data_IF_171413873325
#
_entry.id   IF_171413873325
#
_cell.length_a   1.000
_cell.length_b   1.000
_cell.length_c   1.000
_cell.angle_alpha   90.00
_cell.angle_beta   90.00
_cell.angle_gamma   90.00
#
_symmetry.space_group_name_H-M   'P 1'
#
loop_
_entity.id
_entity.type
_entity.pdbx_description
1 polymer ?
#
# COMPACT_ATOMS: atom_id res chain seq x y z
N UNK A 1 -4.76 5.49 -37.21
CA UNK A 1 -4.46 5.63 -35.85
C UNK A 1 -3.24 5.66 -35.62
N UNK A 2 -2.68 6.41 -35.29
CA UNK A 2 -0.91 6.30 -34.62
C UNK A 2 -0.73 5.16 -33.60
N UNK A 3 0.32 4.04 -34.03
CA UNK A 3 0.61 3.01 -33.23
C UNK A 3 0.97 3.52 -31.91
N UNK A 4 0.36 3.04 -31.01
CA UNK A 4 0.78 3.12 -29.39
C UNK A 4 1.86 2.96 -29.59
N UNK A 5 2.97 3.51 -28.89
CA UNK A 5 4.46 3.33 -28.61
C UNK A 5 4.69 2.19 -27.31
N UNK A 6 5.38 1.23 -27.82
CA UNK A 6 5.49 -0.05 -26.68
C UNK A 6 6.02 0.23 -25.79
N UNK A 7 5.22 0.31 -24.34
CA UNK A 7 6.04 0.06 -23.20
C UNK A 7 6.52 -1.01 -22.47
N UNK A 8 8.26 -0.43 -22.40
CA UNK A 8 9.04 -1.52 -22.10
C UNK A 8 9.01 -1.33 -20.28
N UNK A 9 8.57 -2.66 -20.03
CA UNK A 9 8.46 -3.03 -18.40
C UNK A 9 9.86 -3.90 -17.45
N UNK A 10 10.43 -3.51 -16.68
CA UNK A 10 11.48 -4.14 -15.82
C UNK A 10 11.04 -4.42 -14.74
N UNK A 11 11.08 -5.38 -14.34
CA UNK A 11 10.60 -5.65 -12.66
C UNK A 11 11.75 -6.22 -11.37
N UNK A 12 12.04 -5.40 -10.51
CA UNK A 12 13.03 -5.69 -9.74
C UNK A 12 12.66 -6.51 -8.39
N UNK A 13 12.85 -7.44 -8.21
CA UNK A 13 12.20 -8.78 -7.11
C UNK A 13 11.46 -9.83 -7.75
N UNK A 14 12.26 -10.73 -7.47
CA UNK A 14 11.25 -11.92 -8.07
C UNK A 14 10.63 -12.92 -6.99
N UNK A 15 9.57 -12.07 -6.01
CA UNK A 15 9.43 -12.96 -5.16
C UNK A 15 7.32 -13.11 -5.19
N UNK A 16 6.88 -13.45 -4.50
CA UNK A 16 5.54 -14.02 -4.97
C UNK A 16 4.80 -12.82 -5.25
N UNK A 17 4.74 -11.44 -5.09
CA UNK A 17 3.77 -10.41 -6.04
C UNK A 17 4.36 -10.18 -7.20
N UNK A 18 5.32 -10.18 -7.32
CA UNK A 18 6.22 -10.23 -8.84
C UNK A 18 4.87 -10.99 -9.76
N UNK A 19 5.55 -12.64 -9.35
CA UNK A 19 4.61 -13.47 -9.99
C UNK A 19 3.30 -14.04 -9.90
N UNK A 20 2.59 -13.20 -8.73
CA UNK A 20 1.00 -13.63 -9.15
C UNK A 20 0.26 -12.07 -9.54
N UNK A 21 0.70 -10.63 -9.45
CA UNK A 21 0.09 -9.92 -9.48
C UNK A 21 0.70 -8.93 -10.57
N UNK A 22 2.08 -8.60 -10.75
CA UNK A 22 2.74 -7.55 -11.57
C UNK A 22 2.85 -8.30 -12.81
N UNK A 23 3.26 -9.06 -12.94
CA UNK A 23 3.61 -9.83 -14.19
C UNK A 23 2.47 -10.70 -14.96
N UNK A 24 1.11 -10.67 -14.75
CA UNK A 24 0.38 -11.25 -15.19
C UNK A 24 -0.93 -9.77 -15.23
N UNK A 25 -0.25 -8.66 -14.75
CA UNK A 25 -0.70 -7.73 -14.77
C UNK A 25 -0.87 -6.81 -16.15
N UNK A 26 0.49 -6.95 -16.44
CA UNK A 26 2.01 -6.45 -17.83
C UNK A 26 1.39 -6.98 -19.02
N UNK A 27 0.92 -8.62 -18.76
CA UNK A 27 0.90 -9.25 -20.05
C UNK A 27 -0.71 -8.88 -20.65
N UNK A 28 -1.55 -8.77 -19.57
CA UNK A 28 -2.60 -8.39 -19.70
C UNK A 28 -3.05 -7.25 -20.92
N UNK A 29 -2.42 -5.78 -20.51
CA UNK A 29 -1.93 -4.91 -21.53
C UNK A 29 -1.21 -4.82 -22.70
N UNK A 30 -2.35 -4.19 -23.90
CA UNK A 30 -1.98 -3.94 -25.23
C UNK A 30 -1.15 -3.26 -24.76
N UNK A 31 0.87 -3.65 -25.56
CA UNK A 31 1.84 -2.69 -26.53
C UNK A 31 2.37 -2.27 -24.67
N UNK A 32 2.92 -3.80 -24.14
CA UNK A 32 3.44 -3.64 -22.68
C UNK A 32 4.18 -4.80 -22.83
N UNK A 33 5.58 -4.75 -22.79
CA UNK A 33 6.40 -6.01 -22.55
C UNK A 33 7.55 -5.84 -21.49
N UNK A 34 7.74 -6.89 -20.92
CA UNK A 34 8.42 -7.13 -19.70
C UNK A 34 9.74 -7.21 -20.38
N UNK A 35 10.85 -6.85 -20.51
CA UNK A 35 11.86 -6.52 -20.93
C UNK A 35 13.05 -7.41 -20.53
N UNK A 36 12.82 -7.04 -18.85
CA UNK A 36 13.80 -8.02 -18.03
C UNK A 36 13.18 -7.71 -16.41
N UNK A 37 13.73 -8.87 -15.65
CA UNK A 37 13.56 -9.29 -14.41
C UNK A 37 15.35 -8.33 -13.25
N UNK A 38 15.02 -8.66 -12.06
CA UNK A 38 16.44 -8.39 -11.55
C UNK A 38 16.16 -9.20 -10.06
N UNK A 39 16.85 -9.64 -9.71
CA UNK A 39 17.17 -10.02 -8.27
C UNK A 39 18.04 -10.37 -7.36
N UNK A 40 18.42 -10.12 -6.27
CA UNK A 40 19.42 -10.19 -5.40
C UNK A 40 20.17 -11.45 -5.43
N UNK A 41 19.37 -12.50 -5.72
CA UNK A 41 19.66 -14.28 -5.61
C UNK A 41 19.08 -14.34 -7.45
N UNK A 42 20.26 -14.26 -8.38
CA UNK A 42 20.52 -14.60 -9.75
C UNK A 42 19.36 -15.90 -10.02
N UNK A 43 19.55 -16.83 -9.05
CA UNK A 43 19.00 -18.13 -9.39
C UNK A 43 17.55 -17.96 -9.37
N UNK A 44 16.91 -16.82 -8.99
CA UNK A 44 15.55 -16.43 -8.43
C UNK A 44 15.00 -15.83 -9.91
N UNK A 45 15.63 -14.72 -10.08
CA UNK A 45 15.49 -13.97 -11.54
C UNK A 45 15.39 -14.96 -12.86
N UNK A 46 16.49 -15.72 -12.88
CA UNK A 46 16.30 -16.26 -14.04
C UNK A 46 15.69 -17.78 -14.18
N UNK A 47 14.85 -18.03 -12.77
CA UNK A 47 13.96 -19.34 -12.75
C UNK A 47 12.28 -18.53 -12.66
N UNK A 48 12.22 -17.01 -12.37
CA UNK A 48 11.49 -16.24 -12.65
C UNK A 48 11.39 -15.58 -14.48
N UNK A 49 12.73 -15.46 -15.02
CA UNK A 49 12.52 -14.84 -16.47
C UNK A 49 12.35 -16.28 -17.31
N UNK A 50 12.55 -17.26 -16.98
CA UNK A 50 12.58 -18.90 -17.49
C UNK A 50 11.09 -19.34 -17.37
N UNK A 51 10.17 -19.27 -16.14
CA UNK A 51 8.86 -19.40 -16.29
C UNK A 51 7.69 -18.72 -16.89
N UNK A 52 8.03 -17.35 -17.20
CA UNK A 52 7.58 -16.06 -17.79
C UNK A 52 7.98 -16.14 -18.73
N UNK A 53 9.25 -16.88 -19.60
CA UNK A 53 9.63 -16.28 -20.90
C UNK A 53 9.98 -14.55 -21.17
N UNK A 54 10.72 -14.39 -20.29
CA UNK A 54 11.35 -12.56 -20.23
C UNK A 54 12.74 -12.95 -20.49
N UNK A 55 12.98 -12.04 -21.53
CA UNK A 55 14.05 -12.12 -22.42
C UNK A 55 15.50 -11.79 -21.60
N UNK A 56 15.37 -11.48 -20.81
CA UNK A 56 16.67 -11.05 -20.01
C UNK A 56 16.35 -11.02 -18.29
N UNK A 57 17.67 -11.45 -17.48
CA UNK A 57 17.55 -11.53 -16.27
C UNK A 57 18.97 -10.91 -15.79
N UNK A 58 19.04 -10.71 -14.53
CA UNK A 58 20.04 -9.83 -13.82
C UNK A 58 20.37 -10.03 -12.60
N UNK A 59 21.26 -10.16 -11.81
CA UNK A 59 21.23 -10.23 -10.36
C UNK A 59 21.46 -8.65 -9.62
N UNK A 60 22.14 -7.91 -10.52
CA UNK A 60 22.30 -6.47 -10.78
C UNK A 60 21.06 -5.49 -11.36
N UNK A 61 20.34 -4.98 -10.32
CA UNK A 61 19.72 -4.32 -10.82
C UNK A 61 20.34 -2.68 -11.47
N UNK A 62 21.26 -2.19 -11.38
CA UNK A 62 21.73 -0.95 -11.65
C UNK A 62 22.21 -1.34 -13.26
N UNK A 63 23.00 -2.87 -13.64
CA UNK A 63 23.18 -3.25 -15.02
C UNK A 63 22.02 -3.38 -15.60
N UNK A 64 21.54 -3.95 -15.25
CA UNK A 64 19.77 -4.20 -16.16
C UNK A 64 19.44 -3.18 -16.34
N UNK A 65 19.32 -1.70 -15.14
CA UNK A 65 18.79 -0.42 -15.78
C UNK A 65 19.29 0.19 -16.47
N UNK A 66 21.04 0.19 -16.90
CA UNK A 66 22.21 0.75 -18.20
C UNK A 66 22.25 0.22 -19.28
N UNK A 67 21.26 -1.43 -19.17
CA UNK A 67 21.71 -2.13 -20.11
C UNK A 67 20.49 -2.18 -20.94
N UNK A 68 19.56 -2.32 -20.16
CA UNK A 68 18.17 -2.39 -20.85
C UNK A 68 17.29 -1.15 -21.33
N UNK A 69 17.45 -0.37 -20.22
CA UNK A 69 16.61 1.00 -20.08
C UNK A 69 15.26 1.31 -20.69
N UNK A 70 14.71 0.45 -19.73
CA UNK A 70 12.92 0.06 -19.44
C UNK A 70 12.21 1.38 -19.27
N UNK A 71 11.62 1.64 -19.89
CA UNK A 71 10.11 2.89 -19.85
C UNK A 71 9.78 2.92 -18.21
N UNK A 72 9.61 1.80 -17.49
CA UNK A 72 8.47 1.52 -16.30
C UNK A 72 9.48 0.71 -15.35
N UNK A 73 9.44 0.68 -14.37
CA UNK A 73 9.98 -0.73 -13.49
C UNK A 73 9.46 -0.49 -12.35
N UNK A 74 8.81 -2.00 -12.27
CA UNK A 74 7.93 -2.01 -11.26
C UNK A 74 9.35 -2.88 -10.06
N UNK A 75 8.76 -2.47 -8.85
CA UNK A 75 9.64 -2.80 -7.28
C UNK A 75 9.24 -3.40 -6.36
N UNK A 76 9.56 -4.73 -6.44
CA UNK A 76 8.64 -5.78 -5.71
C UNK A 76 9.54 -6.24 -4.73
N UNK A 77 10.14 -6.26 -3.91
CA UNK A 77 11.13 -6.21 -2.98
C UNK A 77 10.93 -6.21 -1.12
N UNK A 78 11.42 -6.53 -0.59
CA UNK A 78 11.46 -6.44 1.09
C UNK A 78 11.27 -4.49 1.21
N UNK A 79 10.75 -4.37 2.17
CA UNK A 79 10.49 -2.26 2.34
C UNK A 79 11.83 -2.02 2.24
N UNK A 80 12.78 -2.28 3.43
CA UNK A 80 14.27 -1.47 3.76
C UNK A 80 14.52 -1.54 2.24
N UNK A 81 14.39 -2.23 0.73
CA UNK A 81 14.77 -1.54 -0.43
C UNK A 81 14.19 -0.92 -1.13
N UNK A 82 13.22 -0.57 -1.02
CA UNK A 82 12.15 0.35 -1.77
C UNK A 82 12.74 1.62 -2.17
N UNK A 83 13.44 2.38 -1.11
CA UNK A 83 14.19 3.97 -1.36
C UNK A 83 15.44 3.63 -1.98
N UNK A 84 16.36 2.22 -1.72
CA UNK A 84 17.02 2.50 -2.43
C UNK A 84 17.16 2.34 -4.06
N UNK A 85 16.08 1.02 -4.45
CA UNK A 85 16.05 0.84 -5.63
C UNK A 85 14.82 1.66 -6.71
N UNK A 86 14.30 2.51 -6.05
CA UNK A 86 13.21 3.32 -6.20
C UNK A 86 13.83 4.91 -7.01
N UNK A 87 15.06 5.19 -5.86
CA UNK A 87 16.15 6.40 -6.31
C UNK A 87 17.11 5.84 -7.62
N UNK A 88 17.41 4.36 -7.54
CA UNK A 88 18.29 4.25 -8.50
C UNK A 88 17.46 4.16 -9.57
N UNK A 89 15.89 3.47 -10.13
CA UNK A 89 15.15 3.58 -11.37
C UNK A 89 14.97 5.20 -11.65
N UNK A 90 14.30 5.90 -10.74
CA UNK A 90 14.52 7.28 -11.38
C UNK A 90 15.54 7.59 -11.51
N UNK A 91 17.07 7.44 -10.97
CA UNK A 91 18.02 8.37 -12.23
C UNK A 91 18.46 7.26 -13.10
N UNK A 92 17.74 6.83 -13.65
CA UNK A 92 17.82 5.82 -14.63
C UNK A 92 16.96 6.54 -15.76
N UNK A 93 15.99 7.38 -15.30
CA UNK A 93 14.78 7.93 -16.11
C UNK A 93 13.80 7.14 -16.59
N UNK A 94 13.44 5.95 -15.47
CA UNK A 94 12.46 5.17 -15.58
C UNK A 94 11.07 5.69 -14.39
N UNK A 95 9.83 5.29 -14.99
CA UNK A 95 8.54 5.88 -14.32
C UNK A 95 8.54 4.39 -13.24
N UNK A 96 7.97 4.99 -12.15
CA UNK A 96 8.22 3.64 -11.13
C UNK A 96 7.22 3.75 -10.53
N UNK A 97 6.41 2.37 -10.28
CA UNK A 97 5.77 1.55 -10.13
C UNK A 97 6.71 0.69 -7.97
N UNK A 98 6.09 1.26 -7.33
CA UNK A 98 6.68 0.65 -6.05
C UNK A 98 5.70 -0.39 -5.11
N UNK A 99 6.15 -1.61 -4.37
CA UNK A 99 5.36 -1.74 -3.53
C UNK A 99 5.10 -0.59 -2.87
N UNK A 100 4.01 -1.22 -1.59
CA UNK A 100 3.92 -0.48 -0.23
C UNK A 100 4.69 -1.12 0.16
N UNK A 101 4.88 -0.78 1.79
CA UNK A 101 5.02 0.65 2.13
C UNK A 101 5.96 1.71 1.53
N UNK A 102 5.61 3.30 1.11
CA UNK A 102 6.94 3.87 0.39
C UNK A 102 8.19 3.52 0.39
N UNK A 103 8.16 3.95 1.82
CA UNK A 103 10.01 3.83 1.90
C UNK A 103 9.87 3.09 4.16
N UNK A 104 10.75 2.65 4.33
CA UNK A 104 11.34 2.63 5.80
C UNK A 104 10.71 3.63 6.80
N UNK A 105 10.81 5.18 6.24
CA UNK A 105 10.60 6.43 7.33
C UNK A 105 10.10 7.67 6.11
N UNK A 106 9.79 8.49 6.60
CA UNK A 106 9.10 9.67 6.23
C UNK A 106 10.31 10.49 5.23
N UNK A 107 11.60 10.57 5.27
CA UNK A 107 12.60 11.18 4.95
C UNK A 107 12.81 10.64 3.80
N UNK A 108 13.28 8.92 3.40
CA UNK A 108 13.36 8.33 2.56
C UNK A 108 11.97 8.87 1.69
N UNK A 109 10.73 8.99 2.19
CA UNK A 109 9.69 8.87 1.14
C UNK A 109 9.73 9.97 0.47
N UNK A 110 9.76 11.39 1.34
CA UNK A 110 10.05 12.63 0.55
C UNK A 110 11.24 12.86 -0.70
N UNK A 111 12.24 12.12 -0.33
CA UNK A 111 13.41 12.45 -1.09
C UNK A 111 13.40 11.59 -2.65
N UNK A 112 12.18 10.04 -2.64
CA UNK A 112 11.43 9.47 -3.63
C UNK A 112 10.54 10.66 -4.72
N UNK A 113 9.31 11.18 -3.78
CA UNK A 113 8.82 12.21 -4.12
C UNK A 113 9.16 13.62 -4.98
N UNK A 114 10.77 13.80 -4.12
CA UNK A 114 11.10 14.91 -4.69
C UNK A 114 11.91 14.99 -5.85
N UNK A 115 12.31 13.25 -5.99
CA UNK A 115 13.18 13.07 -7.05
C UNK A 115 12.84 12.63 -8.33
N UNK A 116 11.53 11.96 -8.24
CA UNK A 116 10.50 11.83 -9.41
C UNK A 116 10.22 13.11 -9.80
N UNK A 117 9.19 13.92 -9.37
CA UNK A 117 9.23 15.52 -9.35
C UNK A 117 9.98 16.47 -10.33
N UNK A 118 11.31 15.97 -9.65
CA UNK A 118 12.74 16.67 -10.45
C UNK A 118 13.01 15.99 -11.77
N UNK A 119 12.68 14.57 -12.35
CA UNK A 119 13.30 14.30 -12.95
C UNK A 119 12.46 14.61 -13.94
N UNK A 120 10.85 14.81 -13.75
CA UNK A 120 9.28 14.67 -14.39
C UNK A 120 9.22 13.14 -14.95
N UNK A 121 9.44 12.44 -13.88
CA UNK A 121 8.50 10.99 -13.86
C UNK A 121 7.66 10.68 -12.96
N UNK A 122 6.81 9.86 -13.09
CA UNK A 122 5.63 9.19 -12.32
C UNK A 122 6.60 8.28 -11.25
N UNK A 123 5.75 8.25 -10.13
CA UNK A 123 6.31 7.30 -8.85
C UNK A 123 4.86 7.16 -8.27
N UNK A 124 4.43 6.26 -8.55
CA UNK A 124 3.44 5.58 -7.39
C UNK A 124 3.50 4.59 -6.69
N UNK A 125 2.48 4.38 -5.70
CA UNK A 125 2.47 2.84 -4.83
C UNK A 125 1.57 2.03 -5.04
N UNK A 126 1.82 0.62 -4.72
CA UNK A 126 0.69 -0.12 -4.78
C UNK A 126 -0.55 -0.40 -3.65
N UNK A 127 -1.42 0.64 -3.52
CA UNK A 127 -2.38 1.26 -3.21
C UNK A 127 -3.50 0.58 -3.75
N UNK A 128 -3.53 -0.77 -3.82
CA UNK A 128 -4.60 -0.83 -4.94
C UNK A 128 -6.21 -0.91 -4.41
N UNK A 129 -6.17 -0.75 -2.73
CA UNK A 129 -7.62 -0.42 -2.46
C UNK A 129 -8.27 0.57 -3.07
N UNK A 130 -7.88 1.59 -3.42
CA UNK A 130 -7.98 2.73 -3.78
C UNK A 130 -8.92 2.26 -5.77
N UNK A 131 -8.12 1.53 -6.07
CA UNK A 131 -9.03 1.02 -7.25
C UNK A 131 -10.14 0.09 -7.19
N UNK A 132 -10.19 -0.26 -6.39
CA UNK A 132 -11.67 -0.96 -5.68
C UNK A 132 -12.87 -0.04 -6.56
N UNK A 133 -13.78 -0.70 -7.25
CA UNK A 133 -15.64 -0.08 -7.13
C UNK A 133 -16.03 0.08 -6.25
N UNK A 134 -16.18 -0.65 -5.26
CA UNK A 134 -16.58 -0.26 -3.90
C UNK A 134 -16.05 1.52 -3.33
N UNK A 135 -14.47 1.50 -3.26
CA UNK A 135 -13.91 3.10 -3.07
C UNK A 135 -14.48 4.19 -4.20
N UNK A 136 -14.22 3.53 -5.15
CA UNK A 136 -14.97 4.67 -6.49
C UNK A 136 -16.60 5.01 -6.06
N UNK A 137 -17.14 4.57 -5.58
CA UNK A 137 -19.02 4.47 -5.39
C UNK A 137 -18.87 5.03 -3.91
N UNK A 138 -17.45 4.65 -3.07
CA UNK A 138 -17.81 5.72 -1.77
C UNK A 138 -17.56 6.79 -1.97
N UNK A 139 -16.02 7.24 -3.02
CA UNK A 139 -15.80 8.73 -2.94
C UNK A 139 -16.45 9.59 -3.85
N UNK A 140 -17.04 8.94 -4.69
CA UNK A 140 -18.45 9.82 -5.19
C UNK A 140 -19.59 10.08 -4.33
N UNK A 141 -19.91 9.48 -3.43
CA UNK A 141 -21.17 9.70 -2.53
C UNK A 141 -20.58 11.08 -1.37
N UNK A 142 -19.11 10.71 -0.69
CA UNK A 142 -18.67 11.57 -0.29
C UNK A 142 -18.61 12.78 -1.24
N UNK A 143 -17.96 12.72 -2.49
CA UNK A 143 -17.92 13.79 -2.31
C UNK A 143 -19.14 14.88 -3.30
N UNK A 144 -20.40 14.37 -3.57
CA UNK A 144 -21.27 14.11 -3.98
C UNK A 144 -22.29 15.09 -2.26
N UNK A 145 -21.39 15.47 -1.50
CA UNK A 145 -21.82 15.70 0.21
C UNK A 145 -22.99 14.83 0.39
N UNK A 146 -22.82 13.63 0.58
CA UNK A 146 -24.40 12.59 0.42
C UNK A 146 -24.10 12.33 2.29
N UNK A 147 -22.68 12.12 2.51
CA UNK A 147 -22.63 11.71 3.96
C UNK A 147 -22.80 12.85 4.98
N UNK A 148 -22.69 14.59 4.74
CA UNK A 148 -22.85 15.38 4.96
C UNK A 148 -20.83 15.74 6.10
N UNK A 149 -20.81 16.40 6.62
CA UNK A 149 -19.43 16.59 7.04
C UNK A 149 -19.07 15.54 8.03
N UNK A 150 -18.11 14.54 7.20
CA UNK A 150 -17.23 13.59 8.08
C UNK A 150 -16.79 13.63 9.59
N UNK A 151 -17.11 12.99 10.55
CA UNK A 151 -16.67 13.93 11.52
C UNK A 151 -15.54 12.41 12.15
N UNK A 152 -15.71 11.78 11.85
CA UNK A 152 -15.03 10.28 12.71
C UNK A 152 -15.20 9.30 11.52
N UNK A 153 -13.93 8.84 11.69
CA UNK A 153 -13.31 7.63 10.65
C UNK A 153 -12.92 6.51 11.12
N UNK A 154 -13.48 5.15 11.13
CA UNK A 154 -12.50 3.85 11.86
C UNK A 154 -11.92 3.20 10.67
N UNK A 155 -10.83 3.55 10.58
CA UNK A 155 -10.11 2.80 9.71
C UNK A 155 -9.20 0.86 10.95
N UNK A 156 -9.45 0.16 10.10
CA UNK A 156 -9.31 -1.19 10.77
C UNK A 156 -9.02 -2.56 9.97
N UNK A 157 -8.07 -3.58 9.95
CA UNK A 157 -7.30 -4.80 9.48
C UNK A 157 -7.21 -5.08 10.35
N UNK A 158 -8.04 -6.33 11.48
CA UNK A 158 -7.49 -7.03 12.52
C UNK A 158 -7.75 -8.67 12.02
N UNK A 159 -6.81 -9.42 12.45
CA UNK A 159 -6.80 -10.92 12.14
C UNK A 159 -6.20 -11.44 13.32
N UNK A 160 -7.47 -12.73 13.67
CA UNK A 160 -7.29 -13.81 14.84
C UNK A 160 -5.91 -14.21 14.73
N UNK A 161 -5.31 -14.67 14.29
CA UNK A 161 -4.12 -15.61 13.64
C UNK A 161 -3.19 -16.15 12.60
N UNK A 162 -3.26 -14.38 12.12
CA UNK A 162 -2.67 -13.86 10.81
C UNK A 162 -1.40 -13.46 10.47
N UNK A 163 -0.30 -13.99 11.95
CA UNK A 163 1.17 -14.04 11.24
C UNK A 163 1.73 -14.61 10.44
N UNK A 164 2.29 -13.73 8.81
CA UNK A 164 2.79 -14.04 7.64
C UNK A 164 4.07 -14.95 8.41
N UNK A 165 3.88 -16.37 7.76
CA UNK A 165 5.16 -18.16 8.46
C UNK A 165 6.17 -17.88 7.28
N UNK A 166 5.70 -16.85 6.41
CA UNK A 166 6.99 -16.68 5.16
C UNK A 166 8.03 -15.67 5.06
N UNK A 167 8.68 -15.04 4.17
CA UNK A 167 9.29 -14.17 3.66
C UNK A 167 10.09 -13.65 4.97
N UNK A 168 10.12 -11.97 5.36
CA UNK A 168 10.60 -11.35 6.24
C UNK A 168 9.57 -10.59 6.60
N UNK A 169 8.75 -11.11 7.30
CA UNK A 169 6.81 -9.78 7.66
C UNK A 169 7.52 -9.85 8.83
N UNK A 170 8.46 -10.51 9.74
CA UNK A 170 8.39 -10.45 11.02
C UNK A 170 9.91 -10.19 11.43
N UNK A 171 10.06 -10.16 10.36
CA UNK A 171 11.30 -9.01 11.27
C UNK A 171 11.75 -7.64 10.79
N UNK A 172 12.14 -6.84 11.84
CA UNK A 172 11.73 -5.34 11.93
C UNK A 172 12.69 -4.39 10.91
N UNK A 173 14.13 -5.23 11.04
CA UNK A 173 15.33 -4.69 9.87
C UNK A 173 14.65 -4.69 8.42
N UNK A 174 14.14 -5.71 8.06
CA UNK A 174 14.00 -5.75 6.72
C UNK A 174 12.92 -5.19 6.66
N UNK A 175 11.46 -4.82 6.99
CA UNK A 175 9.85 -4.43 6.89
C UNK A 175 10.17 -3.00 7.84
N UNK A 176 10.63 -2.60 8.57
CA UNK A 176 10.28 -1.48 9.32
C UNK A 176 8.93 -1.66 10.81
N UNK A 177 8.69 -2.71 10.58
CA UNK A 177 7.53 -3.07 11.52
C UNK A 177 6.36 -3.95 11.03
N UNK A 178 5.58 -4.53 11.83
CA UNK A 178 4.81 -5.13 11.91
C UNK A 178 3.20 -5.28 10.98
N UNK A 179 2.01 -5.01 11.61
CA UNK A 179 1.15 -5.02 10.64
C UNK A 179 0.44 -3.95 10.63
N UNK A 180 0.78 -2.66 11.10
CA UNK A 180 1.02 -1.22 11.15
C UNK A 180 1.51 -0.81 9.70
N UNK A 181 2.73 -1.54 9.24
CA UNK A 181 3.44 -0.71 7.85
C UNK A 181 2.72 -1.70 6.64
N UNK A 182 2.45 -3.12 7.01
CA UNK A 182 1.97 -3.91 6.19
C UNK A 182 0.51 -3.59 5.60
N UNK A 183 -0.18 -4.10 6.92
CA UNK A 183 -1.77 -3.97 6.53
C UNK A 183 -2.63 -2.73 6.94
N UNK A 184 -1.99 -1.75 7.88
CA UNK A 184 -2.42 -1.01 8.40
C UNK A 184 -2.40 0.14 7.33
N UNK A 185 -1.23 0.09 6.83
CA UNK A 185 -0.82 1.22 5.63
C UNK A 185 -2.04 1.10 4.87
N UNK A 186 -2.66 0.43 4.14
CA UNK A 186 -3.62 -0.16 3.28
C UNK A 186 -5.06 0.85 3.81
N UNK A 187 -5.04 0.55 5.21
CA UNK A 187 -6.57 1.10 5.91
C UNK A 187 -6.10 2.69 5.61
N UNK A 188 -5.35 3.07 6.02
CA UNK A 188 -4.54 4.18 6.65
C UNK A 188 -4.63 5.37 5.34
N UNK A 189 -4.17 4.70 4.15
CA UNK A 189 -4.06 5.22 2.60
C UNK A 189 -5.49 5.15 2.17
N UNK A 190 -6.04 4.48 2.34
CA UNK A 190 -7.51 3.86 1.93
C UNK A 190 -8.67 5.32 2.49
N UNK A 191 -8.44 5.37 4.17
CA UNK A 191 -9.16 6.48 5.17
C UNK A 191 -8.66 7.81 3.98
N UNK A 192 -7.49 8.44 4.56
CA UNK A 192 -6.95 9.36 3.88
C UNK A 192 -7.64 9.68 2.82
N UNK A 193 -7.31 8.73 1.44
CA UNK A 193 -8.01 8.89 0.43
C UNK A 193 -9.48 9.53 0.84
N UNK A 194 -9.88 8.93 1.41
CA UNK A 194 -11.91 8.83 1.16
C UNK A 194 -12.07 10.47 1.95
N UNK A 195 -11.19 10.89 2.86
CA UNK A 195 -11.21 11.90 3.75
C UNK A 195 -10.49 13.31 3.08
N UNK A 196 -9.93 13.31 1.54
CA UNK A 196 -9.05 13.81 0.97
C UNK A 196 -7.95 14.59 1.59
N UNK A 197 -7.39 13.69 2.82
CA UNK A 197 -5.78 14.15 3.48
C UNK A 197 -5.69 15.35 4.21
N UNK A 198 -6.82 14.94 5.35
CA UNK A 198 -6.63 16.12 5.80
C UNK A 198 -5.40 16.41 6.84
N UNK A 199 -5.09 17.71 6.91
CA UNK A 199 -3.95 17.89 8.02
C UNK A 199 -3.99 17.56 9.20
N UNK A 200 -2.76 16.75 9.60
CA UNK A 200 -3.04 16.21 11.17
C UNK A 200 -2.40 16.81 12.13
N UNK A 201 -3.12 17.05 13.19
CA UNK A 201 -2.91 17.69 14.25
C UNK A 201 -1.72 16.31 14.94
N UNK A 202 -2.35 15.21 15.44
CA UNK A 202 -1.79 14.86 16.45
C UNK A 202 -2.08 13.67 16.63
N UNK A 203 -0.91 12.33 17.09
CA UNK A 203 -1.51 11.08 16.75
C UNK A 203 -0.86 10.29 18.06
N UNK A 204 -1.86 9.38 18.80
CA UNK A 204 -2.20 8.77 19.85
C UNK A 204 -1.76 7.15 19.21
N UNK A 205 -0.85 6.53 20.00
CA UNK A 205 -0.77 5.05 19.74
C UNK A 205 -0.26 3.81 20.80
N UNK A 206 -0.64 2.39 20.86
CA UNK A 206 -0.31 1.69 21.66
C UNK A 206 0.19 0.25 20.55
N UNK A 207 1.59 -0.31 20.94
CA UNK A 207 1.74 -1.32 20.10
C UNK A 207 2.29 -2.14 21.27
N UNK A 208 1.58 -3.62 20.43
CA UNK A 208 2.11 -4.92 21.41
C UNK A 208 2.82 -6.14 20.51
N UNK A 209 3.59 -6.76 21.33
CA UNK A 209 3.81 -8.14 20.45
C UNK A 209 3.67 -9.35 21.31
N UNK A 210 2.61 -9.06 22.18
CA UNK A 210 2.22 -10.71 23.23
C UNK A 210 1.78 -11.83 22.15
N UNK A 211 1.34 -12.07 21.27
CA UNK A 211 1.46 -13.53 20.58
C UNK A 211 2.06 -13.57 19.62
N UNK A 212 2.89 -12.60 18.50
CA UNK A 212 3.75 -13.04 18.11
C UNK A 212 5.22 -13.70 18.74
N UNK A 213 5.59 -13.50 19.79
CA UNK A 213 6.78 -13.80 20.55
C UNK A 213 6.44 -15.07 21.57
N UNK A 214 5.27 -15.62 21.68
CA UNK A 214 4.40 -16.65 22.41
C UNK A 214 4.23 -17.70 21.85
N UNK A 215 3.63 -16.79 20.55
CA UNK A 215 2.90 -18.60 19.29
C UNK A 215 3.76 -18.90 17.97
N UNK A 216 3.52 -19.72 17.67
CA UNK A 216 4.41 -20.59 16.64
C UNK A 216 3.69 -21.01 15.55
N UNK A 217 2.62 -20.74 15.07
CA UNK A 217 1.24 -21.33 14.13
C UNK A 217 0.52 -20.50 14.42
N UNK A 218 -0.13 -19.81 12.92
CA UNK A 218 -1.67 -19.27 12.73
C UNK A 218 -2.30 -19.84 11.39
N UNK A 219 -2.88 -19.37 11.23
CA UNK A 219 -3.83 -19.66 9.59
C UNK A 219 -2.84 -19.07 8.66
N UNK A 220 -2.24 -18.49 8.04
CA UNK A 220 -1.05 -18.37 7.26
C UNK A 220 0.40 -18.79 7.22
N UNK A 221 0.76 -19.59 8.06
CA UNK A 221 1.81 -20.52 8.33
C UNK A 221 2.38 -20.43 9.80
N UNK A 222 3.74 -20.85 9.91
CA UNK A 222 4.63 -20.85 10.80
C UNK A 222 5.47 -19.89 11.12
N UNK A 223 5.90 -19.25 12.38
CA UNK A 223 6.58 -18.35 12.66
C UNK A 223 7.35 -18.79 13.71
N UNK A 224 9.22 -18.17 13.41
CA UNK A 224 9.72 -18.31 14.79
C UNK A 224 10.06 -17.56 15.62
N UNK A 225 9.27 -17.67 17.16
CA UNK A 225 8.92 -16.79 17.92
C UNK A 225 10.25 -16.03 18.43
N UNK A 226 11.54 -16.83 18.66
CA UNK A 226 12.86 -16.50 18.91
C UNK A 226 13.09 -14.93 17.74
N UNK A 227 13.02 -14.99 16.65
CA UNK A 227 13.14 -14.45 15.53
C UNK A 227 12.00 -13.24 15.10
N UNK A 228 11.18 -13.24 15.99
CA UNK A 228 10.10 -12.10 16.04
C UNK A 228 10.44 -11.15 16.61
N UNK A 229 10.88 -9.88 15.28
CA UNK A 229 10.91 -8.61 16.32
C UNK A 229 9.87 -7.23 15.70
N UNK A 230 8.92 -7.81 15.54
CA UNK A 230 7.98 -6.66 14.87
C UNK A 230 6.66 -6.42 16.24
N UNK A 231 5.75 -5.68 15.88
CA UNK A 231 4.66 -5.49 16.61
C UNK A 231 3.48 -6.61 16.15
N UNK A 232 2.40 -7.64 16.90
CA UNK A 232 1.88 -8.40 16.65
C UNK A 232 0.19 -7.15 16.39
N UNK A 233 -0.10 -6.39 16.95
CA UNK A 233 -0.81 -5.53 17.12
C UNK A 233 -0.72 -3.80 17.55
N UNK A 234 -1.23 -3.03 16.77
CA UNK A 234 -0.84 -1.56 16.59
C UNK A 234 -2.25 -1.05 17.15
N UNK A 235 -2.79 -0.03 17.85
CA UNK A 235 -4.09 0.91 17.71
C UNK A 235 -3.88 2.05 17.96
N UNK A 236 -4.47 3.02 16.95
CA UNK A 236 -4.31 4.43 17.55
C UNK A 236 -5.17 5.11 17.04
N UNK A 237 -5.27 6.64 17.72
CA UNK A 237 -5.86 7.70 17.32
C UNK A 237 -5.47 8.47 16.59
N UNK A 238 -5.70 9.33 15.69
CA UNK A 238 -5.44 10.22 14.84
C UNK A 238 -6.38 11.62 14.98
N UNK A 239 -6.01 12.68 15.36
CA UNK A 239 -6.78 13.73 15.08
C UNK A 239 -6.45 14.60 14.14
N UNK A 240 -7.18 15.52 13.47
CA UNK A 240 -7.02 16.45 12.02
C UNK A 240 -7.39 17.62 13.31
N UNK A 241 -6.76 19.04 12.33
CA UNK A 241 -6.70 20.13 12.34
C UNK A 241 -7.76 20.86 12.89
N UNK A 242 -8.86 20.03 11.60
CA UNK A 242 -10.11 20.58 11.03
C UNK A 242 -11.12 20.07 12.26
N UNK A 243 -10.79 19.20 13.06
CA UNK A 243 -11.71 18.67 14.19
C UNK A 243 -11.84 17.47 13.84
N UNK A 244 -11.74 16.79 12.34
CA UNK A 244 -11.87 15.07 12.62
C UNK A 244 -11.23 14.22 13.39
N UNK A 245 -11.68 13.19 13.04
CA UNK A 245 -10.88 12.60 13.98
C UNK A 245 -10.52 10.90 13.56
N UNK A 246 -9.90 10.45 13.41
CA UNK A 246 -9.76 8.34 12.88
C UNK A 246 -9.60 8.20 14.12
N UNK A 247 -10.22 6.91 14.22
CA UNK A 247 -8.97 5.46 15.04
C UNK A 247 -8.86 4.81 14.06
N UNK A 248 -8.07 3.64 14.35
CA UNK A 248 -6.83 2.53 13.44
C UNK A 248 -6.85 1.84 14.68
N UNK A 249 -6.97 0.34 14.25
CA UNK A 249 -6.73 -0.97 14.51
C UNK A 249 -5.82 -1.54 13.72
N UNK A 250 -5.01 -1.95 13.58
CA UNK A 250 -4.27 -3.17 13.08
C UNK A 250 -3.51 -4.45 13.87
N UNK A 251 -3.85 -5.86 13.11
CA UNK A 251 -3.19 -6.69 14.16
C UNK A 251 -3.12 -7.66 13.12
N UNK A 252 -1.76 -8.49 12.96
CA UNK A 252 -1.75 -9.85 12.81
C UNK A 252 -1.90 -11.22 13.16
N UNK A 253 -2.20 -10.76 14.73
CA UNK A 253 -2.65 -11.61 16.13
C UNK A 253 -4.05 -11.13 17.01
N UNK A 254 -4.94 -10.92 17.35
CA UNK A 254 -5.79 -10.76 18.24
C UNK A 254 -6.98 -12.22 18.81
N UNK A 255 -7.00 -11.88 19.65
CA UNK A 255 -8.39 -12.82 20.31
C UNK A 255 -9.52 -12.58 19.92
N UNK A 256 -9.84 -12.53 19.02
CA UNK A 256 -11.19 -12.01 18.52
C UNK A 256 -11.86 -13.14 17.85
N UNK A 257 -13.32 -13.08 17.73
CA UNK A 257 -14.13 -14.10 16.99
C UNK A 257 -13.85 -14.25 15.75
N UNK A 258 -13.69 -13.36 14.92
CA UNK A 258 -13.80 -13.12 13.23
C UNK A 258 -12.21 -13.64 13.32
N UNK A 259 -12.16 -14.24 12.14
CA UNK A 259 -10.98 -15.25 10.86
C UNK A 259 -10.19 -13.75 11.34
N UNK A 260 -10.54 -12.89 10.16
CA UNK A 260 -9.92 -11.61 9.80
C UNK A 260 -11.17 -10.88 9.24
N UNK A 261 -11.15 -9.40 9.68
CA UNK A 261 -11.83 -8.08 9.70
C UNK A 261 -10.82 -7.19 8.94
N UNK A 262 -11.82 -6.32 8.28
CA UNK A 262 -11.17 -5.28 7.33
C UNK A 262 -12.18 -4.67 7.43
N UNK A 263 -12.31 -3.10 7.52
CA UNK A 263 -12.96 -2.13 6.76
C UNK A 263 -12.44 -1.29 7.60
N UNK A 264 -13.06 0.13 6.70
CA UNK A 264 -13.08 1.64 6.34
C UNK A 264 -14.36 2.43 6.86
N UNK A 265 -15.19 2.91 8.14
CA UNK A 265 -15.92 3.53 8.28
C UNK A 265 -16.16 5.01 8.59
N UNK A 266 -16.53 5.30 7.97
CA UNK A 266 -17.39 7.06 8.20
C UNK A 266 -18.58 7.32 8.66
N UNK A 267 -18.74 8.27 9.57
CA UNK A 267 -19.68 8.38 10.11
C UNK A 267 -19.65 9.93 9.90
N UNK A 268 -20.82 10.60 9.74
CA UNK A 268 -21.10 11.84 8.64
C UNK A 268 -22.50 12.44 9.39
N UNK A 269 -22.32 13.81 9.42
CA UNK A 269 -23.70 14.22 9.96
C UNK A 269 -24.81 14.02 9.12
N UNK A 270 -25.05 13.45 7.65
CA UNK A 270 -26.33 13.25 7.39
C UNK A 270 -26.66 11.52 7.27
N UNK A 271 -25.06 10.67 6.82
CA UNK A 271 -25.27 9.37 6.67
C UNK A 271 -24.37 8.89 7.23
N UNK A 272 -24.06 7.52 7.31
CA UNK A 272 -22.96 6.57 7.42
C UNK A 272 -22.39 5.68 6.85
N UNK A 273 -21.01 5.36 6.23
CA UNK A 273 -20.86 4.62 4.85
C UNK A 273 -19.66 3.24 5.61
N UNK A 274 -20.09 1.98 5.61
CA UNK A 274 -18.86 1.11 5.91
C UNK A 274 -18.38 0.87 4.04
N UNK A 275 -17.46 0.46 3.98
CA UNK A 275 -16.60 0.21 3.02
C UNK A 275 -16.32 -0.93 2.56
N UNK A 276 -16.43 -1.80 3.84
CA UNK A 276 -16.30 -3.63 3.08
C UNK A 276 -17.19 -4.71 4.52
N UNK A 277 -18.38 -4.64 3.63
CA UNK A 277 -19.12 -4.90 2.56
C UNK A 277 -19.49 -2.96 2.61
N UNK A 278 -19.58 -2.77 1.49
CA UNK A 278 -20.32 -1.11 1.19
C UNK A 278 -21.62 -1.11 1.38
N UNK A 279 -21.78 -0.95 2.70
CA UNK A 279 -22.99 -0.15 2.62
C UNK A 279 -23.33 1.05 3.27
N UNK A 280 -24.46 2.28 3.16
CA UNK A 280 -24.37 3.41 3.82
C UNK A 280 -25.91 3.44 4.12
N UNK A 281 -25.40 4.14 5.72
CA UNK A 281 -26.57 3.88 6.28
C UNK A 281 -27.03 5.49 6.77
N UNK A 282 -28.66 5.82 6.56
CA UNK A 282 -29.06 7.01 6.21
C UNK A 282 -30.09 7.54 7.91
N UNK A 283 -29.01 8.54 8.30
CA UNK A 283 -29.77 8.47 9.99
C UNK A 283 -30.88 9.07 10.08
N UNK A 284 -31.42 10.26 9.07
CA UNK A 284 -32.96 10.52 9.10
C UNK A 284 -34.25 9.16 8.99
N UNK A 285 -34.00 8.32 7.93
CA UNK A 285 -34.80 7.53 7.27
C UNK A 285 -34.56 6.18 8.46
N UNK A 286 -33.82 6.02 8.89
CA UNK A 286 -33.11 4.94 10.16
C UNK A 286 -32.99 3.99 9.31
N UNK A 287 -32.86 3.61 7.51
CA UNK A 287 -32.40 2.92 6.61
C UNK A 287 -30.78 2.84 6.45
N UNK A 288 -30.81 1.11 5.71
CA UNK A 288 -29.78 1.21 4.98
C UNK A 288 -29.75 0.82 3.43
N UNK A 289 -28.36 1.18 2.83
CA UNK A 289 -28.41 1.04 1.58
C UNK A 289 -27.32 0.17 1.23
N UNK A 290 -27.65 -1.30 0.64
CA UNK A 290 -26.20 -1.90 0.69
C UNK A 290 -26.30 -2.27 -0.71
N UNK A 291 -25.20 -2.57 -1.31
CA UNK A 291 -24.58 -2.99 -2.52
C UNK A 291 -23.53 -3.82 -2.54
N UNK A 292 -24.69 -5.43 -2.79
CA UNK A 292 -24.67 -6.73 -2.77
C UNK A 292 -23.62 -7.31 -3.85
N UNK A 293 -23.67 -6.46 -4.91
CA UNK A 293 -22.84 -6.92 -6.20
C UNK A 293 -22.09 -6.25 -6.82
N UNK A 294 -21.01 -6.35 -5.99
CA UNK A 294 -19.58 -5.31 -6.55
C UNK A 294 -19.01 -6.32 -7.35
N UNK A 295 -18.49 -6.67 -8.26
CA UNK A 295 -17.70 -7.03 -9.18
C UNK A 295 -16.52 -6.59 -9.31
N UNK A 296 -15.20 -6.74 -9.62
CA UNK A 296 -14.25 -5.72 -9.50
C UNK A 296 -12.94 -6.89 -10.12
N UNK A 297 -12.11 -6.26 -11.11
CA UNK A 297 -11.13 -6.87 -11.31
C UNK A 297 -9.92 -7.27 -10.50
N UNK A 298 -8.95 -7.67 -10.01
CA UNK A 298 -8.09 -8.05 -9.46
C UNK A 298 -7.20 -6.45 -9.58
N UNK A 299 -7.49 -5.84 -8.47
CA UNK A 299 -6.69 -4.56 -7.39
C UNK A 299 -5.32 -4.38 -8.06
N UNK A 300 -4.41 -5.28 -7.75
CA UNK A 300 -3.21 -4.93 -8.28
C UNK A 300 -3.46 -4.84 -10.05
N UNK A 301 -3.93 -5.26 -10.50
CA UNK A 301 -4.05 -5.06 -11.77
C UNK A 301 -4.62 -3.79 -12.23
N UNK A 302 -5.71 -3.15 -12.20
CA UNK A 302 -6.08 -2.27 -12.15
C UNK A 302 -5.22 -1.26 -11.39
N UNK A 303 -4.30 -1.07 -10.62
CA UNK A 303 -3.49 0.03 -10.04
C UNK A 303 -2.33 -0.03 -11.40
N UNK A 304 -1.91 -1.43 -12.11
CA UNK A 304 -0.76 -1.42 -12.64
C UNK A 304 -1.41 -0.71 -13.77
N UNK A 305 -2.83 -0.74 -14.29
CA UNK A 305 -3.50 -0.15 -15.67
C UNK A 305 -3.41 1.11 -15.51
N UNK A 306 -3.47 2.00 -14.42
CA UNK A 306 -3.32 3.35 -14.39
C UNK A 306 -2.71 3.66 -14.57
N UNK A 307 -1.59 3.07 -14.02
CA UNK A 307 0.21 3.85 -13.93
C UNK A 307 0.31 3.60 -15.43
N UNK A 308 0.01 2.57 -15.96
CA UNK A 308 0.40 2.75 -17.28
C UNK A 308 -0.10 3.91 -18.31
N UNK A 309 -1.29 3.59 -17.90
CA UNK A 309 -2.32 4.80 -18.62
C UNK A 309 -1.57 6.21 -17.83
N UNK A 310 -1.00 6.52 -17.20
CA UNK A 310 -0.57 7.69 -17.03
C UNK A 310 0.55 8.05 -18.09
N UNK A 311 1.92 7.04 -17.79
CA UNK A 311 2.59 7.14 -17.84
C UNK A 311 2.43 7.33 -19.71
N UNK A 312 0.87 6.85 -20.23
CA UNK A 312 0.78 7.46 -22.00
C UNK A 312 0.11 8.72 -21.73
N UNK A 313 0.37 9.67 -20.29
CA UNK A 313 -0.47 10.58 -20.85
C UNK A 313 -2.01 10.63 -20.74
N UNK A 314 -2.88 9.39 -20.48
CA UNK A 314 -4.23 9.09 -21.05
C UNK A 314 -4.63 9.25 -19.85
N UNK A 315 -4.26 8.78 -18.63
CA UNK A 315 -5.44 9.47 -16.69
C UNK A 315 -3.98 10.24 -16.62
N UNK A 316 -4.68 10.38 -15.03
CA UNK A 316 -3.52 10.98 -13.84
C UNK A 316 -4.03 9.63 -12.92
N UNK A 317 -2.34 9.64 -12.60
CA UNK A 317 -2.33 8.63 -11.27
C UNK A 317 -3.30 8.80 -10.39
N UNK A 318 -4.14 7.72 -9.78
CA UNK A 318 -4.80 8.22 -8.74
C UNK A 318 -3.95 7.80 -7.34
N UNK A 319 -2.89 6.85 -7.20
CA UNK A 319 -1.85 7.24 -6.42
C UNK A 319 -0.96 8.08 -6.36
N UNK A 320 -0.37 9.18 -5.77
CA UNK A 320 0.87 10.10 -5.49
C UNK A 320 2.01 9.77 -5.20
N UNK A 321 2.99 10.18 -5.75
CA UNK A 321 3.71 9.84 -4.79
C UNK A 321 3.62 10.85 -3.25
N UNK A 322 3.25 11.92 -3.40
CA UNK A 322 2.96 13.21 -2.21
C UNK A 322 1.78 12.24 -1.13
N UNK A 323 1.09 11.85 -1.48
CA UNK A 323 0.38 10.61 -0.89
C UNK A 323 0.87 9.74 -0.06
N UNK A 324 1.38 9.02 -0.73
CA UNK A 324 2.53 7.74 -0.39
C UNK A 324 3.35 8.61 0.89
N UNK A 325 4.12 9.50 0.61
CA UNK A 325 4.97 10.79 1.43
C UNK A 325 3.77 10.89 2.95
N UNK A 326 2.67 11.68 3.04
CA UNK A 326 1.62 11.67 3.80
C UNK A 326 1.55 10.34 4.26
N UNK A 327 1.09 9.36 4.44
CA UNK A 327 0.67 7.95 4.51
C UNK A 327 1.91 7.55 5.26
N UNK A 328 3.52 7.55 4.78
CA UNK A 328 5.05 7.30 5.32
C UNK A 328 4.78 8.62 6.59
N UNK A 329 4.68 9.45 7.01
CA UNK A 329 4.32 10.32 8.38
C UNK A 329 3.62 9.81 9.06
N UNK A 330 1.87 9.66 8.60
CA UNK A 330 1.11 8.75 9.89
C UNK A 330 1.61 7.39 10.09
N UNK A 331 2.55 6.91 9.67
CA UNK A 331 3.24 5.37 10.09
C UNK A 331 4.04 5.41 11.17
N UNK A 332 4.84 6.79 10.48
CA UNK A 332 5.95 7.02 11.39
C UNK A 332 5.52 7.90 12.94
N UNK A 333 4.65 8.67 12.62
CA UNK A 333 4.01 9.09 13.65
C UNK A 333 3.35 8.12 14.65
N UNK A 334 2.52 7.33 13.96
CA UNK A 334 2.05 6.46 15.08
C UNK A 334 2.90 5.55 15.98
N UNK A 335 4.19 5.04 14.97
CA UNK A 335 5.20 4.11 15.81
C UNK A 335 5.92 4.78 17.21
N UNK A 336 6.34 6.40 16.84
CA UNK A 336 7.03 7.11 17.60
C UNK A 336 6.10 7.22 18.97
N UNK A 337 4.95 7.56 18.69
CA UNK A 337 3.50 7.43 19.76
C UNK A 337 3.59 6.38 20.75
N UNK A 338 3.73 4.95 19.85
CA UNK A 338 3.96 3.90 20.71
C UNK A 338 4.78 3.20 21.50
N UNK A 339 6.18 3.98 20.77
CA UNK A 339 7.37 3.67 21.56
C UNK A 339 7.69 5.23 22.97
N UNK A 340 7.27 6.26 22.41
CA UNK A 340 6.88 7.08 23.62
C UNK A 340 6.09 6.60 24.55
N UNK A 341 4.86 6.39 24.27
CA UNK A 341 3.83 6.26 25.02
C UNK A 341 3.28 7.90 25.55
N UNK A 342 3.44 8.72 24.54
CA UNK A 342 2.81 10.11 24.65
C UNK A 342 2.41 10.58 23.11
N UNK A 343 1.76 11.35 23.19
CA UNK A 343 1.11 12.24 21.65
C UNK A 343 2.53 12.64 21.18
N UNK A 344 1.91 12.14 19.65
CA UNK A 344 3.07 12.91 18.79
C UNK A 344 2.38 13.95 17.75
N UNK A 345 2.84 15.25 18.31
CA UNK A 345 2.43 16.41 17.14
C UNK A 345 3.08 16.28 16.00
N UNK A 346 2.23 16.03 14.77
CA UNK A 346 2.59 17.25 13.85
C UNK A 346 2.55 18.07 12.94
N UNK A 347 4.13 18.18 13.14
CA UNK A 347 4.38 19.88 12.76
C UNK A 347 4.42 19.95 11.12
N UNK A 348 4.15 21.08 9.98
CA UNK A 348 3.91 21.29 8.66
C UNK A 348 5.58 20.75 8.22
#
# INVERSE_FOLDING_TARGET
MEEKKVIRAAIIGSGQIARTSHIPAYRSMENVEIVAVSDANEAASQRLAEDFDIPAYYQDSTRMLREVKPDVVSICVPNKFHYPLTIEALNAGCHVFCEKPPAMNPKEALEMWQLAEKNGLLLTYDFHFRHGRNTAIAKEKIDKGDLGTVYYTKASWVRRRGIPGWGCFTNREMQGGGPLIDIGAHMLDLACYLLDYPEIAYVCAGSFDKIGKTGRKGIMGEWNPDKYSVEDSLFGFISFTDGRVMQLETAFALNIKEKDKRNVELCGEKSGLSLFPLEIYQGAEMSNTAFPFIEDMELHTKALYNFIKAVRGEEKLLVTAEQGYYVQRLIDALYRSAESGEPVMLEE
#
